data_IF_115718711192
#
_entry.id   IF_115718711192
#
_cell.length_a   1.000
_cell.length_b   1.000
_cell.length_c   1.000
_cell.angle_alpha   90.00
_cell.angle_beta   90.00
_cell.angle_gamma   90.00
#
_symmetry.space_group_name_H-M   'P 1'
#
loop_
_entity.id
_entity.type
_entity.pdbx_description
1 polymer ?
#
# COMPACT_ATOMS: atom_id res chain seq x y z
N UNK A 1 19.40 -53.89 -43.65
CA UNK A 1 19.17 -54.01 -42.41
C UNK A 1 20.68 -54.66 -41.79
N UNK A 2 20.39 -53.88 -40.64
CA UNK A 2 21.57 -54.37 -39.08
C UNK A 2 23.11 -54.41 -39.26
N UNK A 3 23.38 -54.09 -38.18
CA UNK A 3 23.15 -53.79 -36.80
C UNK A 3 24.50 -53.61 -36.03
N UNK A 4 24.24 -52.72 -34.98
CA UNK A 4 25.80 -52.27 -34.12
C UNK A 4 25.41 -52.42 -32.68
N UNK A 5 26.05 -53.96 -32.67
CA UNK A 5 26.79 -53.78 -31.12
C UNK A 5 27.69 -55.05 -31.10
N UNK A 6 28.53 -55.04 -29.81
CA UNK A 6 30.01 -53.98 -29.50
C UNK A 6 30.87 -54.83 -29.14
N UNK A 7 31.92 -54.34 -28.72
CA UNK A 7 32.96 -54.47 -27.70
C UNK A 7 33.53 -54.02 -26.84
N UNK A 8 33.93 -54.68 -25.82
CA UNK A 8 34.19 -54.35 -24.31
C UNK A 8 35.71 -54.63 -24.37
N UNK A 9 36.25 -54.70 -22.88
CA UNK A 9 37.00 -53.69 -22.84
C UNK A 9 38.92 -53.77 -22.95
N UNK A 10 40.06 -53.32 -22.94
CA UNK A 10 41.47 -53.57 -23.34
C UNK A 10 42.16 -52.65 -21.91
N UNK A 11 42.11 -53.24 -20.59
CA UNK A 11 43.16 -53.63 -19.58
C UNK A 11 44.05 -53.25 -19.89
N UNK A 12 45.21 -51.91 -19.07
CA UNK A 12 46.70 -52.24 -19.67
C UNK A 12 47.41 -52.10 -18.37
N UNK A 13 47.74 -52.98 -18.08
CA UNK A 13 49.47 -53.51 -17.01
C UNK A 13 50.34 -52.43 -17.34
N UNK A 14 50.89 -52.01 -16.00
CA UNK A 14 52.27 -51.70 -15.28
C UNK A 14 52.44 -52.12 -14.77
N UNK A 15 53.72 -53.10 -14.18
CA UNK A 15 54.74 -53.82 -13.04
C UNK A 15 55.51 -52.86 -12.83
N UNK A 16 55.35 -52.76 -11.15
CA UNK A 16 56.44 -52.59 -10.54
C UNK A 16 57.32 -50.97 -10.43
N UNK A 17 56.93 -50.19 -10.57
CA UNK A 17 57.53 -48.70 -9.68
C UNK A 17 55.96 -47.65 -9.06
N UNK A 18 56.38 -47.74 -7.47
CA UNK A 18 55.23 -47.16 -6.95
C UNK A 18 55.61 -45.94 -7.01
N UNK A 19 54.27 -44.99 -7.96
CA UNK A 19 54.59 -43.48 -8.36
C UNK A 19 54.71 -43.14 -6.99
N UNK A 20 55.87 -42.42 -6.95
CA UNK A 20 56.54 -41.59 -5.98
C UNK A 20 55.16 -40.46 -6.10
N UNK A 21 54.51 -39.87 -4.60
CA UNK A 21 53.45 -38.93 -4.35
C UNK A 21 54.22 -38.07 -4.38
N UNK A 22 54.66 -36.89 -5.02
CA UNK A 22 55.28 -35.57 -5.41
C UNK A 22 54.52 -34.99 -5.03
N UNK A 23 53.09 -34.88 -4.94
CA UNK A 23 51.89 -33.89 -3.77
C UNK A 23 52.73 -33.80 -2.15
N UNK A 24 53.02 -35.37 -1.35
CA UNK A 24 53.41 -35.59 -0.03
C UNK A 24 54.59 -35.11 0.27
N UNK A 25 55.94 -35.07 -1.10
CA UNK A 25 57.00 -34.06 -0.26
C UNK A 25 56.67 -32.16 -0.54
N UNK A 26 55.55 -32.25 -1.14
CA UNK A 26 55.33 -30.58 -0.98
C UNK A 26 54.26 -29.99 0.12
N UNK A 27 53.99 -30.63 0.71
CA UNK A 27 53.12 -30.49 1.69
C UNK A 27 53.88 -30.18 3.20
N UNK A 28 55.31 -30.47 3.55
CA UNK A 28 56.01 -30.46 4.55
C UNK A 28 56.69 -28.46 4.63
N UNK A 29 56.24 -28.02 3.55
CA UNK A 29 56.92 -26.53 3.49
C UNK A 29 56.12 -25.24 3.82
N UNK A 30 54.64 -25.34 4.23
CA UNK A 30 53.48 -24.49 4.72
C UNK A 30 53.67 -23.66 6.02
N UNK A 31 53.94 -23.13 6.47
CA UNK A 31 53.79 -23.01 8.21
C UNK A 31 52.23 -23.00 8.07
N UNK A 32 51.33 -23.33 9.14
CA UNK A 32 50.07 -23.85 9.70
C UNK A 32 49.83 -22.09 9.41
N UNK A 33 48.79 -22.17 8.40
CA UNK A 33 47.97 -20.75 7.57
C UNK A 33 47.09 -20.63 8.95
N UNK A 34 45.99 -19.97 9.80
CA UNK A 34 45.40 -19.93 10.35
C UNK A 34 43.74 -20.40 9.26
N UNK A 35 43.07 -21.42 9.65
CA UNK A 35 42.12 -21.49 8.07
C UNK A 35 41.40 -19.99 8.34
N UNK A 36 41.92 -20.33 7.01
CA UNK A 36 41.48 -19.04 5.70
C UNK A 36 39.91 -19.01 6.06
N UNK A 37 39.30 -17.97 6.50
CA UNK A 37 37.36 -17.98 6.82
C UNK A 37 37.30 -17.91 5.56
N UNK A 38 36.13 -19.52 5.84
CA UNK A 38 35.08 -19.26 4.73
C UNK A 38 34.68 -18.31 4.48
N UNK A 39 34.77 -17.59 3.01
CA UNK A 39 33.66 -16.38 3.12
C UNK A 39 32.52 -16.69 3.33
N UNK A 40 32.12 -16.74 4.12
CA UNK A 40 30.59 -16.64 4.63
C UNK A 40 30.12 -15.40 3.95
N UNK A 41 28.59 -16.34 3.02
CA UNK A 41 28.03 -15.24 2.50
C UNK A 41 27.11 -14.00 3.41
N UNK A 42 27.63 -13.22 2.68
CA UNK A 42 27.49 -12.25 3.80
C UNK A 42 26.26 -11.84 3.71
N UNK A 43 25.75 -12.33 5.22
CA UNK A 43 24.49 -12.40 6.02
C UNK A 43 23.51 -11.13 5.73
N UNK A 44 22.59 -11.49 4.44
CA UNK A 44 21.68 -10.17 4.35
C UNK A 44 20.86 -10.37 5.66
N UNK A 45 20.63 -9.76 6.27
CA UNK A 45 20.06 -9.24 7.87
C UNK A 45 18.46 -10.02 7.31
N UNK A 46 17.59 -10.55 8.58
CA UNK A 46 16.75 -10.98 8.41
C UNK A 46 15.49 -10.28 7.76
N UNK A 47 14.33 -11.06 7.41
CA UNK A 47 13.24 -10.36 6.60
C UNK A 47 11.86 -10.35 7.53
N UNK A 48 11.03 -9.72 7.61
CA UNK A 48 10.13 -9.79 8.33
C UNK A 48 9.05 -10.89 7.42
N UNK A 49 9.16 -10.63 6.02
CA UNK A 49 8.33 -11.53 4.90
C UNK A 49 9.44 -11.80 3.91
N UNK A 50 8.89 -13.01 3.21
CA UNK A 50 9.78 -13.35 2.05
C UNK A 50 8.82 -14.70 1.21
N UNK A 51 9.01 -14.69 -0.32
CA UNK A 51 8.20 -15.73 -0.70
C UNK A 51 8.64 -17.17 0.05
N UNK A 52 7.90 -17.98 0.09
CA UNK A 52 7.88 -19.11 0.36
C UNK A 52 9.09 -20.35 0.19
N UNK A 53 8.80 -19.70 -1.01
CA UNK A 53 9.61 -20.69 -2.81
C UNK A 53 11.12 -20.33 -2.53
N UNK A 54 11.07 -19.44 -1.73
CA UNK A 54 12.44 -18.91 -1.87
C UNK A 54 13.29 -20.28 -0.82
N UNK A 55 14.38 -20.49 -1.18
CA UNK A 55 15.66 -21.60 -0.22
C UNK A 55 15.55 -21.23 1.15
N UNK A 56 15.69 -21.81 1.91
CA UNK A 56 16.27 -22.13 3.49
C UNK A 56 17.29 -21.07 3.92
N UNK A 57 17.41 -19.89 4.48
CA UNK A 57 17.86 -18.54 4.50
C UNK A 57 18.11 -18.04 3.57
N UNK A 58 17.66 -17.96 2.44
CA UNK A 58 17.58 -17.03 1.15
C UNK A 58 16.27 -16.39 1.13
N UNK A 59 16.65 -14.52 1.26
CA UNK A 59 15.91 -13.49 1.21
C UNK A 59 15.59 -12.89 -0.48
N UNK A 60 16.75 -13.49 -0.85
CA UNK A 60 16.47 -12.68 -2.49
C UNK A 60 16.49 -13.59 -3.77
N UNK A 61 15.99 -13.56 -4.81
CA UNK A 61 16.15 -14.49 -5.68
C UNK A 61 17.82 -14.18 -6.30
N UNK A 62 18.19 -15.29 -6.53
CA UNK A 62 19.69 -15.74 -7.26
C UNK A 62 19.41 -15.57 -8.55
N UNK A 63 18.53 -14.90 -9.27
CA UNK A 63 18.71 -14.22 -10.92
C UNK A 63 18.25 -13.33 -10.78
N UNK A 64 18.32 -12.64 -11.63
CA UNK A 64 18.61 -11.05 -12.10
C UNK A 64 16.47 -11.01 -12.36
N UNK A 65 15.90 -11.82 -12.55
CA UNK A 65 14.77 -11.75 -12.80
C UNK A 65 13.77 -12.07 -11.20
N UNK A 66 13.28 -11.30 -11.02
CA UNK A 66 12.02 -11.55 -9.65
C UNK A 66 10.61 -12.01 -10.24
N UNK A 67 10.38 -13.23 -10.24
CA UNK A 67 8.47 -13.23 -10.59
C UNK A 67 8.18 -12.37 -10.51
N UNK A 68 6.46 -12.51 -10.70
CA UNK A 68 5.44 -11.80 -10.19
C UNK A 68 4.72 -13.11 -9.01
N UNK A 69 4.36 -12.66 -8.41
CA UNK A 69 4.09 -14.14 -7.47
C UNK A 69 2.64 -13.64 -6.22
N UNK A 70 1.91 -14.59 -6.73
CA UNK A 70 0.66 -14.02 -5.33
C UNK A 70 1.42 -13.93 -4.10
N UNK A 71 0.13 -12.85 -3.54
CA UNK A 71 0.18 -12.82 -2.19
C UNK A 71 0.54 -14.04 -1.19
N UNK A 72 0.08 -14.85 -1.50
CA UNK A 72 -0.37 -16.23 -0.34
C UNK A 72 1.19 -17.50 -0.36
N UNK A 73 1.96 -16.68 -1.22
CA UNK A 73 3.24 -16.83 -1.18
C UNK A 73 4.44 -16.21 0.01
N UNK A 74 3.56 -15.34 0.23
CA UNK A 74 4.38 -14.32 1.62
C UNK A 74 4.05 -14.74 2.77
N UNK A 75 2.43 -14.85 2.71
CA UNK A 75 1.73 -15.21 3.84
C UNK A 75 0.39 -15.12 3.38
N UNK A 76 0.17 -15.18 5.00
CA UNK A 76 -1.83 -15.37 5.29
C UNK A 76 -2.40 -13.87 4.76
N UNK A 77 -2.68 -13.33 4.01
CA UNK A 77 -3.54 -11.58 4.06
C UNK A 77 -4.83 -11.95 4.60
N UNK A 78 -5.24 -10.80 5.10
CA UNK A 78 -6.58 -10.99 5.97
C UNK A 78 -7.28 -8.77 5.61
N UNK A 79 -8.33 -9.22 4.77
CA UNK A 79 -8.55 -7.32 4.56
C UNK A 79 -9.69 -7.54 5.48
N UNK A 80 -9.39 -6.23 5.90
CA UNK A 80 -10.79 -5.51 7.36
C UNK A 80 -10.81 -4.75 6.86
N UNK A 81 -12.16 -3.63 7.23
CA UNK A 81 -12.90 -2.86 7.08
C UNK A 81 -14.06 -2.04 7.71
N UNK A 82 -14.52 -1.26 7.90
CA UNK A 82 -15.18 -0.58 8.21
C UNK A 82 -16.21 0.84 7.69
N UNK A 83 -17.26 0.77 8.36
CA UNK A 83 -18.07 1.75 7.61
C UNK A 83 -18.01 2.89 8.20
N UNK A 84 -18.80 2.90 9.13
CA UNK A 84 -19.27 4.30 10.45
C UNK A 84 -18.75 4.08 11.60
N UNK A 85 -17.59 5.40 12.55
CA UNK A 85 -17.32 5.17 13.67
C UNK A 85 -18.42 4.63 14.91
N UNK A 86 -17.90 4.74 15.71
CA UNK A 86 -18.32 4.24 16.88
C UNK A 86 -18.80 5.47 17.50
N UNK A 87 -19.43 5.51 18.98
CA UNK A 87 -19.55 6.51 19.94
C UNK A 87 -18.23 7.45 19.99
N UNK A 88 -16.85 6.53 19.87
CA UNK A 88 -15.83 7.58 20.27
C UNK A 88 -15.18 8.09 19.19
N UNK A 89 -15.96 7.92 18.06
CA UNK A 89 -15.46 8.49 16.72
C UNK A 89 -14.19 7.46 15.93
N UNK A 90 -14.13 6.19 16.59
CA UNK A 90 -13.38 4.95 15.74
C UNK A 90 -13.98 4.05 15.32
N UNK A 91 -13.49 3.55 13.95
CA UNK A 91 -14.00 2.90 13.01
C UNK A 91 -13.96 1.12 13.40
N UNK A 92 -15.21 0.60 13.97
CA UNK A 92 -14.78 -1.01 13.95
C UNK A 92 -14.39 -1.54 13.08
N UNK A 93 -13.60 -2.25 13.13
CA UNK A 93 -12.97 -3.01 11.98
C UNK A 93 -13.73 -4.45 12.09
N UNK A 94 -14.11 -5.19 10.41
CA UNK A 94 -14.82 -6.09 10.52
C UNK A 94 -13.87 -6.80 9.45
N UNK A 95 -14.57 -8.09 9.00
CA UNK A 95 -13.30 -9.36 8.32
C UNK A 95 -14.14 -8.62 7.05
N UNK A 96 -13.30 -8.30 6.03
CA UNK A 96 -13.75 -8.52 4.20
C UNK A 96 -13.75 -9.83 3.97
N UNK A 97 -12.72 -10.18 4.02
CA UNK A 97 -11.91 -11.41 3.42
C UNK A 97 -10.60 -12.10 4.06
N UNK A 98 -10.23 -13.44 4.07
CA UNK A 98 -9.19 -14.20 4.05
C UNK A 98 -9.01 -15.18 5.28
N UNK A 99 -8.16 -15.38 5.55
CA UNK A 99 -7.98 -16.30 6.75
C UNK A 99 -8.86 -15.94 7.77
N UNK A 100 -9.42 -17.35 9.24
CA UNK A 100 -9.94 -17.35 10.09
C UNK A 100 -8.59 -16.52 10.86
N UNK A 101 -9.19 -15.22 11.49
CA UNK A 101 -8.26 -14.78 12.86
C UNK A 101 -7.94 -15.71 14.01
N UNK A 102 -6.96 -15.28 14.51
CA UNK A 102 -6.87 -15.66 15.85
C UNK A 102 -7.59 -15.70 16.84
N UNK A 103 -8.38 -16.44 17.32
CA UNK A 103 -9.32 -15.97 18.23
C UNK A 103 -9.11 -15.04 19.34
N UNK A 104 -7.69 -14.89 19.78
CA UNK A 104 -6.88 -14.19 20.53
C UNK A 104 -6.86 -12.18 20.23
N UNK A 105 -7.13 -12.24 19.29
CA UNK A 105 -7.48 -11.00 18.32
C UNK A 105 -8.30 -10.13 18.92
N UNK A 106 -9.40 -10.87 19.62
CA UNK A 106 -10.48 -10.07 19.82
C UNK A 106 -10.97 -8.51 18.92
N UNK A 107 -10.57 -7.59 19.37
CA UNK A 107 -11.46 -6.76 18.45
C UNK A 107 -10.59 -5.35 17.91
N UNK A 108 -10.89 -4.86 17.21
CA UNK A 108 -9.49 -3.87 16.57
C UNK A 108 -10.66 -2.37 16.26
N UNK A 109 -10.14 -1.22 16.41
CA UNK A 109 -11.12 0.11 16.05
C UNK A 109 -9.41 0.80 15.61
N UNK A 110 -10.01 1.30 14.63
CA UNK A 110 -9.33 2.43 13.62
C UNK A 110 -9.95 3.96 13.99
N UNK A 111 -8.81 4.57 14.87
CA UNK A 111 -8.87 5.82 14.96
C UNK A 111 -8.40 6.72 13.92
N UNK A 112 -8.39 8.71 13.96
CA UNK A 112 -7.82 9.03 13.36
C UNK A 112 -8.42 9.50 12.25
N UNK A 113 -9.71 8.63 11.51
CA UNK A 113 -10.30 8.84 10.51
C UNK A 113 -11.37 9.85 10.73
N UNK A 114 -11.55 11.12 9.90
CA UNK A 114 -12.93 11.86 9.99
C UNK A 114 -14.10 11.17 9.47
N UNK A 115 -15.00 9.95 10.62
CA UNK A 115 -16.21 9.26 9.90
C UNK A 115 -17.06 10.53 9.54
N UNK A 116 -17.33 10.15 8.01
CA UNK A 116 -18.56 10.45 7.58
C UNK A 116 -20.13 9.48 8.55
N UNK A 117 -20.24 10.66 9.28
CA UNK A 117 -21.62 10.13 9.33
C UNK A 117 -22.25 9.78 8.60
N UNK A 118 -23.06 8.78 8.01
CA UNK A 118 -23.48 8.54 7.03
C UNK A 118 -24.96 9.57 6.93
N UNK A 119 -24.77 10.44 6.01
CA UNK A 119 -25.96 11.17 5.83
C UNK A 119 -26.68 10.01 4.69
N UNK A 120 -27.67 9.03 4.79
CA UNK A 120 -28.55 8.63 4.00
C UNK A 120 -29.51 9.87 3.60
N UNK A 121 -28.98 10.53 2.48
CA UNK A 121 -30.05 11.54 1.97
C UNK A 121 -30.39 9.73 1.64
N UNK A 122 -31.22 9.66 1.96
CA UNK A 122 -32.30 8.99 1.04
C UNK A 122 -33.34 10.21 0.43
N UNK A 123 -32.99 9.59 -1.10
CA UNK A 123 -34.40 10.94 -1.97
C UNK A 123 -34.87 9.93 -1.87
N UNK A 124 -36.22 9.99 -0.95
CA UNK A 124 -37.36 9.60 -0.96
C UNK A 124 -38.28 10.61 -1.68
N UNK A 125 -38.32 10.53 -2.68
CA UNK A 125 -39.38 11.40 -3.59
C UNK A 125 -41.01 10.48 -2.92
N UNK A 126 -41.48 10.79 -2.19
CA UNK A 126 -42.89 9.95 -1.34
C UNK A 126 -43.59 10.71 -0.67
N UNK A 127 -44.33 11.97 -1.47
CA UNK A 127 -45.37 12.92 -0.80
C UNK A 127 -46.15 11.48 0.47
N UNK A 128 -46.25 12.10 1.78
CA UNK A 128 -47.16 11.36 2.62
C UNK A 128 -46.84 11.51 4.20
N UNK A 129 -47.54 13.13 4.66
CA UNK A 129 -47.43 13.41 6.29
C UNK A 129 -48.30 12.16 7.38
N UNK A 130 -46.70 11.98 7.52
CA UNK A 130 -47.47 11.27 9.15
C UNK A 130 -46.13 11.69 10.38
N UNK A 131 -47.60 11.97 11.49
CA UNK A 131 -47.31 12.28 12.42
C UNK A 131 -45.96 11.80 13.33
N UNK A 132 -45.10 11.96 14.06
CA UNK A 132 -44.24 11.43 14.88
C UNK A 132 -44.69 11.91 16.35
N UNK A 133 -45.78 11.40 16.80
CA UNK A 133 -45.31 11.21 18.79
C UNK A 133 -44.52 10.63 19.16
N UNK A 134 -44.29 10.89 20.06
CA UNK A 134 -42.46 10.48 20.62
C UNK A 134 -43.29 9.15 21.94
N UNK A 135 -42.20 8.47 21.94
CA UNK A 135 -41.68 7.54 23.45
C UNK A 135 -40.70 7.37 23.91
N UNK A 136 -40.25 7.22 24.68
CA UNK A 136 -38.70 6.95 25.30
C UNK A 136 -39.12 5.84 25.74
N UNK A 137 -38.02 4.46 25.54
CA UNK A 137 -38.36 3.24 26.57
C UNK A 137 -36.86 2.81 26.26
N UNK A 138 -35.79 2.53 26.90
CA UNK A 138 -34.86 1.50 27.53
C UNK A 138 -35.12 -0.46 26.82
N UNK A 139 -34.19 -1.05 26.33
CA UNK A 139 -33.79 -2.38 26.44
C UNK A 139 -33.76 -3.29 25.40
N UNK A 140 -32.93 -4.02 25.36
CA UNK A 140 -32.69 -4.87 24.42
C UNK A 140 -33.10 -5.69 23.45
N UNK A 141 -33.24 -6.26 22.34
CA UNK A 141 -33.23 -7.58 21.40
C UNK A 141 -34.16 -6.91 19.75
N UNK A 142 -33.49 -7.91 19.03
CA UNK A 142 -34.20 -8.28 18.07
C UNK A 142 -34.97 -7.46 17.34
N UNK A 143 -34.53 -7.20 15.35
CA UNK A 143 -35.17 -7.12 14.17
C UNK A 143 -36.41 -6.73 14.11
N UNK A 144 -36.63 -5.79 13.15
CA UNK A 144 -37.81 -5.44 12.31
C UNK A 144 -37.06 -4.68 10.93
N UNK A 145 -36.82 -4.92 10.41
CA UNK A 145 -37.11 -4.17 8.99
C UNK A 145 -37.35 -2.93 8.03
N UNK A 146 -36.81 -2.43 7.47
CA UNK A 146 -37.43 -2.04 6.08
C UNK A 146 -36.55 -2.51 5.11
N UNK A 147 -36.44 -3.03 4.29
CA UNK A 147 -35.83 -3.45 2.86
C UNK A 147 -36.49 -2.99 1.84
N UNK A 148 -36.68 -1.40 1.13
CA UNK A 148 -36.46 -1.16 -0.43
C UNK A 148 -35.04 -1.27 -1.01
N UNK A 149 -35.25 -2.22 -2.38
CA UNK A 149 -34.49 -2.78 -3.08
C UNK A 149 -33.21 -1.56 -3.84
N UNK A 150 -32.81 -2.01 -3.71
CA UNK A 150 -31.43 -1.21 -3.37
C UNK A 150 -30.43 -1.07 -2.84
N UNK A 151 -29.31 -1.76 -2.96
CA UNK A 151 -27.78 -2.50 -2.11
C UNK A 151 -27.29 -1.40 -2.55
N UNK A 152 -27.00 0.06 -2.30
CA UNK A 152 -25.77 0.47 -2.61
C UNK A 152 -25.51 0.58 -1.22
N UNK A 153 -23.92 -0.37 -2.22
CA UNK A 153 -23.22 -0.77 -1.04
C UNK A 153 -22.12 0.87 -0.63
N UNK A 154 -22.33 0.52 0.62
CA UNK A 154 -21.73 2.13 1.30
C UNK A 154 -20.72 1.62 0.78
N UNK A 155 -19.60 2.70 1.27
CA UNK A 155 -18.23 3.07 1.05
C UNK A 155 -17.74 3.01 2.42
N UNK A 156 -16.56 2.12 2.07
CA UNK A 156 -15.31 1.72 3.37
C UNK A 156 -15.26 3.68 3.90
N UNK A 157 -15.40 3.51 5.30
CA UNK A 157 -14.39 4.42 5.98
C UNK A 157 -13.44 4.45 6.07
N UNK A 158 -12.98 3.20 6.29
CA UNK A 158 -11.25 2.67 6.30
C UNK A 158 -11.24 1.04 6.21
N UNK A 159 -10.16 1.19 5.46
CA UNK A 159 -9.83 -0.36 4.92
C UNK A 159 -8.35 -0.44 5.52
N UNK A 160 -7.79 -1.88 6.30
CA UNK A 160 -6.78 -2.46 6.84
C UNK A 160 -6.26 -4.21 6.09
N UNK A 161 -5.31 -4.15 5.34
CA UNK A 161 -4.84 -5.35 4.54
C UNK A 161 -3.70 -5.83 5.95
N UNK A 162 -4.03 -6.71 6.62
CA UNK A 162 -2.97 -7.54 7.72
C UNK A 162 -2.41 -9.02 6.74
N UNK A 163 -1.03 -8.92 6.66
CA UNK A 163 -0.71 -9.80 6.18
C UNK A 163 0.47 -10.57 7.44
N UNK A 164 0.09 -12.09 7.41
CA UNK A 164 0.84 -13.17 8.51
C UNK A 164 2.15 -13.99 7.90
N UNK A 165 3.24 -13.29 8.09
CA UNK A 165 4.00 -14.07 7.57
C UNK A 165 3.93 -15.34 7.10
N UNK A 166 4.79 -16.22 6.17
CA UNK A 166 4.81 -17.71 6.10
C UNK A 166 5.52 -18.02 7.38
N UNK A 167 4.81 -19.54 7.25
CA UNK A 167 6.08 -20.13 8.89
C UNK A 167 6.89 -21.15 7.88
N UNK A 168 8.29 -20.31 7.84
CA UNK A 168 9.63 -21.25 7.12
C UNK A 168 10.50 -22.04 7.80
N UNK A 169 9.75 -22.28 9.18
CA UNK A 169 11.30 -22.96 10.38
C UNK A 169 12.67 -22.31 9.57
N UNK A 170 12.70 -21.29 9.04
CA UNK A 170 14.39 -20.97 8.72
C UNK A 170 14.59 -19.48 9.47
N UNK A 171 15.75 -19.58 9.19
CA UNK A 171 16.51 -18.20 10.34
C UNK A 171 16.64 -16.76 9.32
N UNK A 172 15.90 -17.16 8.42
CA UNK A 172 15.84 -15.59 7.06
C UNK A 172 15.11 -14.46 8.33
N UNK A 173 13.67 -15.31 8.69
CA UNK A 173 12.66 -14.10 9.15
C UNK A 173 13.15 -13.97 10.45
N UNK A 174 12.88 -12.38 11.14
CA UNK A 174 12.79 -11.90 12.34
C UNK A 174 11.96 -12.31 13.42
N UNK A 175 12.75 -12.60 14.36
CA UNK A 175 12.23 -13.05 15.55
C UNK A 175 10.99 -12.05 16.31
N UNK A 176 10.11 -12.64 16.71
CA UNK A 176 9.79 -11.56 17.70
C UNK A 176 10.53 -10.95 18.73
N UNK A 177 11.40 -11.35 19.16
CA UNK A 177 12.30 -10.69 20.30
C UNK A 177 13.15 -9.64 19.41
N UNK A 178 13.77 -10.28 18.26
CA UNK A 178 14.32 -8.92 17.66
C UNK A 178 12.97 -7.34 17.16
N UNK A 179 11.86 -8.01 16.54
CA UNK A 179 10.99 -7.11 16.18
C UNK A 179 10.63 -6.15 17.34
N UNK A 180 10.88 -6.17 18.59
CA UNK A 180 10.62 -5.52 19.72
C UNK A 180 11.40 -4.74 19.53
N UNK A 181 12.97 -4.50 19.61
CA UNK A 181 14.07 -3.90 19.53
C UNK A 181 13.87 -2.64 18.30
N UNK A 182 14.02 -3.20 17.55
CA UNK A 182 13.63 -2.57 15.89
C UNK A 182 12.76 -1.01 15.56
N UNK A 183 13.22 -0.09 15.29
CA UNK A 183 12.46 1.05 14.62
C UNK A 183 11.66 0.77 13.21
N UNK A 184 12.74 -0.15 12.68
CA UNK A 184 12.36 -0.36 11.25
C UNK A 184 12.23 -1.66 11.27
N UNK A 185 12.19 -2.81 10.26
CA UNK A 185 12.60 -4.23 9.62
C UNK A 185 12.06 -4.24 8.21
N UNK A 186 13.27 -5.11 7.97
CA UNK A 186 13.34 -5.18 6.29
C UNK A 186 11.73 -5.95 5.99
N UNK A 187 11.63 -5.81 4.86
CA UNK A 187 10.55 -6.73 4.00
C UNK A 187 10.56 -6.79 2.47
N UNK A 188 10.15 -8.21 2.01
CA UNK A 188 10.05 -8.27 0.39
C UNK A 188 9.13 -8.11 -0.13
N UNK A 189 7.91 -7.50 0.65
CA UNK A 189 6.95 -7.11 -0.19
C UNK A 189 6.14 -5.79 0.54
N UNK A 190 5.40 -5.36 -0.08
CA UNK A 190 4.74 -3.71 0.18
C UNK A 190 3.39 -3.74 -0.94
N UNK A 191 1.90 -3.72 0.04
CA UNK A 191 0.71 -4.03 -0.59
C UNK A 191 0.45 -2.86 -0.31
N UNK A 192 -0.75 -2.51 -1.82
CA UNK A 192 -1.42 -1.50 -1.73
C UNK A 192 -2.96 -1.83 -2.06
N UNK A 193 -3.62 -1.37 -0.90
CA UNK A 193 -5.62 -1.90 -1.18
C UNK A 193 -6.44 -0.48 -1.18
N UNK A 194 -7.08 -0.24 -2.05
CA UNK A 194 -8.19 0.79 -2.23
C UNK A 194 -9.45 0.27 -2.37
N UNK A 195 -10.52 0.94 -2.13
CA UNK A 195 -11.82 1.02 -2.92
C UNK A 195 -12.13 1.76 -4.10
N UNK A 196 -12.49 1.89 -4.80
CA UNK A 196 -12.69 1.94 -6.28
C UNK A 196 -14.38 2.88 -6.21
N UNK A 197 -14.29 3.46 -7.17
CA UNK A 197 -15.50 4.61 -7.09
C UNK A 197 -16.67 3.78 -7.27
N UNK A 198 -16.77 2.84 -8.00
CA UNK A 198 -18.10 1.53 -8.30
C UNK A 198 -18.26 0.58 -6.69
N UNK A 199 -17.01 0.90 -5.72
CA UNK A 199 -17.85 -0.11 -4.68
C UNK A 199 -16.58 -1.09 -4.10
N UNK A 200 -15.79 -1.62 -5.64
CA UNK A 200 -15.30 -2.51 -5.45
C UNK A 200 -13.77 -2.37 -5.00
N UNK A 201 -12.87 -3.39 -4.35
CA UNK A 201 -11.69 -3.41 -3.92
C UNK A 201 -10.79 -3.48 -5.52
N UNK A 202 -9.22 -2.76 -4.90
CA UNK A 202 -8.30 -2.71 -5.83
C UNK A 202 -7.20 -3.21 -5.01
N UNK A 203 -6.64 -4.04 -5.30
CA UNK A 203 -5.32 -4.73 -4.60
C UNK A 203 -3.88 -4.81 -5.28
N UNK A 204 -2.76 -4.94 -4.83
CA UNK A 204 -1.78 -5.54 -5.47
C UNK A 204 -0.24 -4.70 -4.88
N UNK A 205 0.91 -5.43 -4.99
CA UNK A 205 1.78 -5.10 -4.05
C UNK A 205 3.47 -5.06 -5.13
N UNK A 206 4.11 -4.37 -4.70
CA UNK A 206 5.56 -5.17 -5.03
C UNK A 206 6.42 -5.37 -4.20
N UNK A 207 7.44 -6.49 -4.40
CA UNK A 207 8.34 -7.08 -4.36
C UNK A 207 9.39 -5.70 -4.09
N UNK A 208 10.17 -5.36 -2.71
CA UNK A 208 11.44 -4.59 -2.67
C UNK A 208 12.46 -4.97 -2.72
N UNK A 209 12.70 -6.58 -3.52
CA UNK A 209 14.32 -6.67 -3.33
C UNK A 209 15.11 -5.85 -3.93
N UNK A 210 14.87 -5.27 -5.17
CA UNK A 210 15.85 -4.22 -6.24
C UNK A 210 15.55 -2.58 -5.76
N UNK A 211 14.51 -2.56 -4.81
CA UNK A 211 14.35 -0.75 -4.15
C UNK A 211 14.96 -1.41 -2.91
N UNK A 212 15.86 -1.23 -2.44
CA UNK A 212 16.16 -0.96 -0.91
C UNK A 212 15.64 0.11 -0.23
N UNK A 213 15.24 1.56 -1.35
CA UNK A 213 14.83 2.68 -0.71
C UNK A 213 13.15 1.75 -0.18
N UNK A 214 13.12 0.95 -0.46
CA UNK A 214 11.49 0.76 -0.43
C UNK A 214 11.31 -0.66 0.61
N UNK A 215 12.48 -1.38 0.90
CA UNK A 215 12.81 -2.44 2.42
C UNK A 215 12.77 -2.23 3.52
N UNK A 216 12.67 -1.66 3.94
CA UNK A 216 12.54 -0.82 5.59
C UNK A 216 11.50 -0.17 5.85
N UNK A 217 10.67 -0.39 6.79
CA UNK A 217 9.07 -0.01 6.65
C UNK A 217 9.06 0.08 7.98
N UNK A 218 8.57 1.14 9.10
CA UNK A 218 8.73 1.20 10.60
C UNK A 218 8.02 -0.04 11.32
N UNK A 219 8.38 0.05 12.32
CA UNK A 219 7.58 -1.35 12.98
C UNK A 219 6.78 -0.46 14.45
N UNK A 220 5.80 -0.46 14.42
CA UNK A 220 4.63 -0.23 15.30
C UNK A 220 4.22 -1.22 16.89
N UNK A 221 4.30 -0.52 17.55
CA UNK A 221 3.86 -1.49 18.97
C UNK A 221 2.47 -1.27 19.62
N UNK A 222 1.42 -1.59 19.68
CA UNK A 222 0.95 -1.51 20.92
C UNK A 222 1.22 -1.05 21.92
N UNK A 223 0.75 0.10 22.93
CA UNK A 223 1.30 0.47 24.22
C UNK A 223 -0.27 0.58 25.01
N UNK A 224 0.51 0.16 26.14
CA UNK A 224 -1.04 0.43 27.25
C UNK A 224 -1.22 2.27 27.91
N UNK A 225 -2.25 2.39 26.91
CA UNK A 225 -3.10 3.58 26.74
C UNK A 225 -4.00 3.38 27.87
N UNK A 226 -4.56 3.96 29.53
CA UNK A 226 -5.38 3.83 30.69
C UNK A 226 -5.64 2.31 30.44
N UNK A 227 -6.82 1.93 29.92
CA UNK A 227 -7.27 0.18 29.93
C UNK A 227 -7.46 -0.23 28.39
N UNK A 228 -6.58 0.38 27.49
CA UNK A 228 -6.30 0.37 26.34
C UNK A 228 -4.94 -0.11 25.99
N UNK A 229 -5.28 -1.10 24.46
CA UNK A 229 -3.64 -0.86 24.03
C UNK A 229 -4.13 -0.61 23.03
N UNK A 230 -3.21 0.37 22.46
CA UNK A 230 -3.14 1.28 21.16
C UNK A 230 -1.51 1.17 20.64
N UNK A 231 -1.82 1.40 19.09
CA UNK A 231 -0.75 1.83 18.88
C UNK A 231 -0.78 2.84 17.28
N UNK A 232 0.40 3.39 17.52
CA UNK A 232 0.36 5.03 17.00
C UNK A 232 0.82 4.59 15.85
N UNK A 233 0.56 4.93 14.36
CA UNK A 233 0.82 4.75 13.03
C UNK A 233 1.04 6.15 12.73
N UNK A 234 1.77 7.05 13.21
CA UNK A 234 1.42 8.64 12.65
C UNK A 234 0.71 9.27 11.84
N UNK A 235 0.43 10.05 11.83
CA UNK A 235 -0.29 11.43 10.86
C UNK A 235 -2.12 11.06 11.56
N UNK A 236 -1.97 10.97 13.02
CA UNK A 236 -3.03 10.78 13.78
C UNK A 236 -4.08 9.58 13.57
N UNK A 237 -3.44 8.51 12.98
CA UNK A 237 -3.88 7.15 12.58
C UNK A 237 -3.65 6.20 13.57
N UNK A 238 -4.23 5.25 14.43
CA UNK A 238 -4.52 4.85 15.26
C UNK A 238 -4.98 3.56 15.39
N UNK A 239 -4.75 2.50 15.81
CA UNK A 239 -5.04 1.34 16.37
C UNK A 239 -5.59 0.94 17.50
N UNK A 240 -6.66 0.68 17.56
CA UNK A 240 -7.01 0.52 19.15
C UNK A 240 -7.16 -1.16 19.12
N UNK A 241 -6.80 -2.24 20.06
CA UNK A 241 -6.78 -3.63 20.29
C UNK A 241 -7.16 -4.03 21.78
N UNK A 242 -8.47 -4.56 21.53
CA UNK A 242 -9.12 -5.42 22.85
C UNK A 242 -8.47 -6.69 22.50
N UNK A 243 -7.90 -7.31 24.03
CA UNK A 243 -7.47 -8.63 23.27
C UNK A 243 -9.18 -9.48 23.87
N UNK A 244 -9.60 -10.68 23.31
CA UNK A 244 -9.92 -11.70 23.77
C UNK A 244 -10.15 -12.10 24.96
N UNK A 245 -11.15 -11.65 25.92
CA UNK A 245 -11.24 -12.37 27.34
C UNK A 245 -11.06 -13.73 27.71
N UNK A 246 -11.79 -14.01 27.22
CA UNK A 246 -11.38 -15.75 26.54
C UNK A 246 -11.45 -15.87 25.45
N UNK A 247 -10.44 -16.48 25.09
CA UNK A 247 -10.09 -17.01 23.36
C UNK A 247 -10.84 -18.12 23.44
N UNK A 248 -11.29 -19.00 24.16
CA UNK A 248 -12.33 -20.09 23.62
C UNK A 248 -13.75 -19.90 23.53
N UNK A 249 -14.31 -19.24 23.91
CA UNK A 249 -15.26 -18.28 23.96
C UNK A 249 -15.12 -17.29 23.00
N UNK A 250 -14.77 -16.24 22.57
CA UNK A 250 -14.63 -15.05 21.71
C UNK A 250 -15.08 -15.47 19.99
N UNK A 251 -16.36 -14.47 20.00
CA UNK A 251 -16.64 -14.70 18.66
C UNK A 251 -15.84 -14.42 17.49
N UNK A 252 -14.45 -13.76 17.71
CA UNK A 252 -13.62 -13.27 16.98
C UNK A 252 -13.72 -12.42 16.16
N UNK A 253 -13.36 -11.39 15.03
CA UNK A 253 -13.49 -10.34 14.83
C UNK A 253 -14.80 -10.50 13.69
N UNK A 254 -15.79 -9.86 13.67
CA UNK A 254 -17.27 -10.19 13.05
C UNK A 254 -16.92 -10.09 11.56
N UNK A 255 -17.52 -10.97 10.36
CA UNK A 255 -17.79 -10.40 9.10
C UNK A 255 -18.58 -9.29 8.69
N UNK A 256 -18.06 -8.27 7.79
CA UNK A 256 -18.62 -6.91 7.01
C UNK A 256 -19.71 -7.43 6.53
N UNK A 257 -20.87 -7.06 6.97
CA UNK A 257 -22.43 -7.20 6.19
C UNK A 257 -22.52 -6.42 4.93
N UNK A 258 -22.65 -7.08 3.83
CA UNK A 258 -22.74 -6.60 2.60
C UNK A 258 -20.83 -6.25 1.77
N UNK A 259 -19.98 -7.04 2.50
CA UNK A 259 -18.35 -7.38 2.07
C UNK A 259 -18.22 -6.85 0.67
N UNK A 260 -17.37 -5.77 0.00
CA UNK A 260 -17.13 -5.97 -1.21
C UNK A 260 -16.56 -6.79 -1.35
N UNK A 261 -16.27 -7.56 -2.69
CA UNK A 261 -15.54 -8.79 -2.92
C UNK A 261 -13.78 -8.41 -3.33
N UNK A 262 -13.13 -9.20 -2.23
CA UNK A 262 -11.95 -8.74 -2.56
C UNK A 262 -11.10 -9.27 -3.60
N UNK A 263 -10.04 -8.44 -4.09
CA UNK A 263 -9.52 -8.56 -5.16
C UNK A 263 -8.58 -10.19 -5.18
N UNK A 264 -7.78 -10.54 -6.28
CA UNK A 264 -6.56 -11.42 -6.03
C UNK A 264 -5.56 -10.43 -6.39
N UNK A 265 -4.59 -10.33 -4.81
CA UNK A 265 -3.23 -9.57 -5.29
C UNK A 265 -2.01 -10.23 -5.59
N UNK A 266 -1.59 -9.86 -6.83
CA UNK A 266 -0.21 -10.04 -6.86
C UNK A 266 0.66 -9.44 -6.92
N UNK A 267 1.35 -9.24 -6.60
CA UNK A 267 3.19 -9.24 -5.92
C UNK A 267 4.07 -8.94 -7.22
N UNK A 268 4.24 -7.81 -7.48
CA UNK A 268 5.24 -7.16 -8.94
C UNK A 268 6.84 -6.94 -8.79
N UNK A 269 7.58 -7.34 -9.46
CA UNK A 269 8.81 -6.96 -9.79
C UNK A 269 8.67 -5.36 -9.48
N UNK A 270 9.79 -4.63 -9.23
CA UNK A 270 9.63 -3.08 -9.73
C UNK A 270 9.85 -2.32 -10.80
N UNK A 271 9.43 -2.97 -11.82
CA UNK A 271 9.32 -2.47 -13.27
C UNK A 271 8.53 -1.42 -13.95
N UNK A 272 8.90 -1.18 -15.44
CA UNK A 272 7.78 -0.11 -15.80
C UNK A 272 6.96 -1.50 -16.64
N UNK A 273 6.91 -2.34 -16.45
CA UNK A 273 6.02 -3.96 -17.03
C UNK A 273 5.16 -3.52 -15.82
N UNK A 274 5.24 -3.86 -14.36
CA UNK A 274 4.21 -3.59 -13.94
C UNK A 274 3.08 -2.82 -14.04
N UNK A 275 3.85 -1.29 -14.38
CA UNK A 275 3.44 -0.68 -14.26
C UNK A 275 1.63 0.08 -15.18
N UNK A 276 2.16 -0.78 -16.14
CA UNK A 276 1.04 -0.93 -17.46
C UNK A 276 0.61 -1.61 -16.84
N UNK A 277 0.27 -2.77 -16.31
CA UNK A 277 -0.06 -3.99 -15.62
C UNK A 277 -1.28 -3.09 -14.95
N UNK A 278 -1.05 -2.39 -13.84
CA UNK A 278 -1.56 -1.92 -12.58
C UNK A 278 -2.56 -1.19 -12.65
N UNK A 279 -1.85 -0.43 -13.97
CA UNK A 279 -2.59 1.25 -14.17
C UNK A 279 -2.59 2.54 -12.92
N UNK A 280 -2.16 3.18 -12.92
CA UNK A 280 -1.90 4.60 -11.75
C UNK A 280 -1.47 3.87 -10.78
N UNK A 281 -0.78 3.25 -10.87
CA UNK A 281 0.12 2.39 -9.79
C UNK A 281 0.50 3.72 -8.19
N UNK A 282 0.36 3.61 -7.30
CA UNK A 282 0.42 4.44 -6.05
C UNK A 282 2.33 3.70 -5.73
N UNK A 283 2.77 4.05 -5.19
CA UNK A 283 4.14 3.27 -4.74
C UNK A 283 4.31 3.24 -3.46
N UNK A 284 5.20 2.20 -3.06
CA UNK A 284 5.55 1.90 -1.85
C UNK A 284 6.23 3.23 -0.84
N UNK A 285 6.74 4.47 -1.22
CA UNK A 285 6.88 5.42 -0.18
C UNK A 285 5.93 6.03 -0.18
N UNK A 286 4.56 6.05 -0.62
CA UNK A 286 3.39 6.48 -0.65
C UNK A 286 2.63 5.72 0.60
N UNK A 287 3.03 5.20 0.68
CA UNK A 287 1.76 3.56 1.52
C UNK A 287 2.04 3.94 2.89
N UNK A 288 1.07 3.47 3.46
CA UNK A 288 0.90 3.70 4.96
C UNK A 288 0.88 2.25 5.51
N UNK A 289 2.03 1.91 5.81
CA UNK A 289 2.38 0.35 6.15
C UNK A 289 3.46 0.46 7.15
N UNK A 290 3.46 -0.94 7.90
CA UNK A 290 4.02 -1.43 9.25
C UNK A 290 4.21 -2.56 9.45
N UNK A 291 5.26 -2.73 10.44
CA UNK A 291 5.19 -4.39 10.92
C UNK A 291 4.30 -3.65 12.43
N UNK A 292 3.42 -4.70 12.49
CA UNK A 292 2.93 -4.03 14.32
C UNK A 292 3.31 -5.81 14.71
N UNK A 293 3.88 -5.48 16.30
CA UNK A 293 3.89 -5.78 16.72
C UNK A 293 2.96 -6.12 18.44
N UNK A 294 2.24 -7.30 18.63
CA UNK A 294 1.72 -7.09 19.85
C UNK A 294 2.27 -7.50 21.40
N UNK A 295 1.39 -7.14 22.14
CA UNK A 295 2.25 -7.24 23.78
C UNK A 295 2.86 -8.85 23.37
N UNK A 296 3.92 -9.12 25.02
CA UNK A 296 4.63 -10.61 24.66
C UNK A 296 3.02 -11.36 25.62
N UNK A 297 2.93 -12.39 24.90
CA UNK A 297 1.87 -13.08 26.15
C UNK A 297 0.68 -13.23 25.36
N UNK A 298 0.10 -12.36 24.82
CA UNK A 298 -0.89 -12.15 23.73
C UNK A 298 -1.24 -13.66 22.36
N UNK A 299 -0.24 -14.26 22.71
CA UNK A 299 -0.74 -15.51 21.57
C UNK A 299 -1.15 -15.10 19.79
N UNK A 300 -0.39 -13.57 19.69
CA UNK A 300 -0.80 -13.01 18.53
C UNK A 300 0.83 -13.10 17.86
N UNK A 301 1.01 -13.42 16.64
CA UNK A 301 2.40 -13.51 16.03
C UNK A 301 2.38 -12.07 15.73
N UNK A 302 3.42 -11.36 15.50
CA UNK A 302 3.59 -9.51 14.54
C UNK A 302 3.39 -10.14 12.76
N UNK A 303 2.63 -9.41 12.65
CA UNK A 303 2.27 -9.00 11.33
C UNK A 303 2.55 -7.66 10.63
N UNK A 304 2.30 -7.83 9.22
CA UNK A 304 2.57 -6.62 8.33
C UNK A 304 1.15 -5.92 7.89
N UNK A 305 1.24 -4.86 8.39
CA UNK A 305 -0.40 -3.90 8.12
C UNK A 305 -0.28 -2.73 6.90
N UNK A 306 -0.98 -2.73 6.16
CA UNK A 306 -1.19 -1.41 5.26
C UNK A 306 -2.48 -0.68 5.72
N UNK A 307 -2.74 0.50 5.72
CA UNK A 307 -4.17 1.10 5.81
C UNK A 307 -3.92 1.96 4.64
N UNK A 308 -5.42 2.15 4.10
CA UNK A 308 -5.73 2.93 3.12
C UNK A 308 -7.28 4.04 3.86
N UNK A 309 -6.58 4.79 4.27
CA UNK A 309 -7.79 6.22 5.26
C UNK A 309 -7.31 7.33 4.63
N UNK A 310 -6.19 7.37 4.37
CA UNK A 310 -5.59 9.06 4.26
C UNK A 310 -5.90 9.75 2.36
N UNK A 311 -5.60 8.57 1.95
CA UNK A 311 -5.69 8.75 0.35
C UNK A 311 -6.90 8.74 -0.32
N UNK A 312 -7.65 7.72 -0.12
CA UNK A 312 -9.13 8.26 -0.42
C UNK A 312 -9.85 9.49 -0.11
N UNK A 313 -9.51 9.93 1.39
CA UNK A 313 -10.10 11.11 1.80
C UNK A 313 -9.57 12.41 1.31
N UNK A 314 -7.82 12.40 0.63
CA UNK A 314 -7.39 13.47 0.33
C UNK A 314 -7.80 13.70 -1.11
N UNK A 315 -8.05 12.35 -1.52
CA UNK A 315 -8.32 12.24 -3.11
C UNK A 315 -9.25 12.81 -3.33
N UNK A 316 -10.64 12.45 -2.25
CA UNK A 316 -11.90 12.78 -2.15
C UNK A 316 -11.92 14.63 -2.03
N UNK A 317 -11.33 14.52 -1.02
CA UNK A 317 -11.24 16.24 -0.71
C UNK A 317 -10.82 17.08 -1.49
N UNK A 318 -9.49 16.36 -1.87
CA UNK A 318 -8.52 17.02 -3.48
C UNK A 318 -9.68 17.11 -4.53
N UNK A 319 -10.17 16.01 -4.92
CA UNK A 319 -10.91 16.18 -6.15
C UNK A 319 -12.49 17.40 -5.85
N UNK A 320 -12.89 17.61 -4.62
CA UNK A 320 -14.11 18.22 -4.25
C UNK A 320 -13.88 19.77 -4.53
N UNK A 321 -12.67 20.00 -3.87
CA UNK A 321 -11.48 21.24 -4.00
C UNK A 321 -11.21 22.07 -5.42
N UNK A 322 -10.90 21.00 -6.09
CA UNK A 322 -10.61 21.36 -7.20
C UNK A 322 -12.12 21.63 -8.45
N UNK A 323 -12.93 20.42 -8.09
CA UNK A 323 -13.82 20.95 -8.40
C UNK A 323 -15.15 22.16 -8.26
N UNK A 324 -14.76 22.65 -7.00
CA UNK A 324 -15.91 23.83 -6.55
C UNK A 324 -14.39 24.87 -7.03
N UNK A 325 -13.30 25.02 -6.95
CA UNK A 325 -12.73 25.69 -7.41
C UNK A 325 -12.83 25.49 -9.12
N UNK A 326 -13.08 25.46 -10.08
CA UNK A 326 -12.91 25.25 -11.26
C UNK A 326 -14.28 26.34 -11.99
N UNK A 327 -15.68 25.59 -10.87
CA UNK A 327 -17.05 26.17 -11.33
C UNK A 327 -16.99 27.70 -10.50
N UNK A 328 -15.96 28.01 -10.16
CA UNK A 328 -15.78 29.58 -9.80
C UNK A 328 -15.03 30.19 -10.70
N UNK A 329 -14.12 29.18 -11.54
CA UNK A 329 -12.61 30.03 -12.18
C UNK A 329 -13.47 29.56 -13.61
N UNK A 330 -14.15 28.71 -13.97
CA UNK A 330 -14.85 28.70 -15.40
C UNK A 330 -15.46 30.13 -15.74
N UNK A 331 -16.26 30.05 -14.99
CA UNK A 331 -17.54 31.75 -14.92
C UNK A 331 -16.66 32.82 -15.72
N UNK A 332 -15.04 32.72 -15.37
CA UNK A 332 -15.10 34.47 -16.20
C UNK A 332 -13.87 33.77 -17.44
N UNK A 333 -13.91 32.29 -17.96
CA UNK A 333 -13.05 31.79 -18.59
C UNK A 333 -13.68 31.34 -19.84
N UNK A 334 -13.90 31.90 -21.32
CA UNK A 334 -15.07 30.98 -22.21
C UNK A 334 -14.23 29.66 -22.67
N UNK A 335 -12.89 30.13 -22.51
CA UNK A 335 -12.19 28.38 -22.57
C UNK A 335 -11.12 28.31 -21.53
N UNK A 336 -11.51 27.17 -21.00
CA UNK A 336 -10.86 26.47 -19.95
C UNK A 336 -10.97 25.23 -19.82
N UNK A 337 -10.17 24.32 -19.45
CA UNK A 337 -10.03 23.16 -19.47
C UNK A 337 -9.21 22.30 -17.94
N UNK A 338 -9.44 21.51 -17.62
CA UNK A 338 -8.66 20.82 -16.54
C UNK A 338 -8.02 19.88 -16.43
N UNK A 339 -6.66 19.52 -15.83
CA UNK A 339 -5.69 18.85 -16.09
C UNK A 339 -5.03 18.30 -17.06
N UNK A 340 -4.42 20.14 -17.37
CA UNK A 340 -3.74 19.98 -18.94
C UNK A 340 -1.97 20.17 -18.50
N UNK A 341 -1.38 18.43 -19.36
CA UNK A 341 -0.43 18.11 -18.98
C UNK A 341 1.10 19.32 -20.24
N UNK A 342 1.64 19.66 -19.34
CA UNK A 342 2.55 20.72 -20.22
C UNK A 342 4.12 20.20 -19.89
N UNK A 343 4.76 20.52 -20.80
CA UNK A 343 6.24 20.34 -20.86
C UNK A 343 7.13 21.29 -21.10
N UNK A 344 7.68 22.11 -19.91
CA UNK A 344 9.08 23.26 -20.03
C UNK A 344 10.02 22.78 -20.93
N UNK A 345 10.57 23.38 -21.59
CA UNK A 345 12.50 23.76 -21.77
C UNK A 345 13.52 22.99 -21.68
N UNK A 346 12.95 22.77 -20.49
CA UNK A 346 14.21 22.06 -19.76
C UNK A 346 13.72 20.18 -20.10
N UNK A 347 12.27 20.25 -19.81
CA UNK A 347 12.04 18.81 -20.35
C UNK A 347 11.03 18.58 -19.39
N UNK A 348 10.84 19.44 -18.18
CA UNK A 348 9.90 19.06 -17.00
C UNK A 348 8.81 18.54 -17.46
N UNK A 349 7.84 17.55 -17.20
CA UNK A 349 6.28 17.48 -17.63
C UNK A 349 5.86 17.35 -16.26
N UNK A 350 4.76 18.69 -16.13
CA UNK A 350 3.53 18.76 -14.85
C UNK A 350 2.74 18.83 -15.76
N UNK A 351 2.15 18.63 -14.50
CA UNK A 351 -0.08 18.80 -15.01
C UNK A 351 -0.39 20.10 -14.25
N UNK A 352 -1.24 21.04 -15.00
CA UNK A 352 -1.60 21.91 -14.59
C UNK A 352 -3.17 22.04 -14.14
N UNK A 353 -4.07 22.10 -13.19
CA UNK A 353 -5.06 21.27 -13.16
C UNK A 353 -5.96 22.35 -13.37
N UNK A 354 -5.68 23.48 -13.59
CA UNK A 354 -6.73 24.28 -14.13
C UNK A 354 -6.12 25.28 -15.58
N UNK A 355 -6.41 25.26 -16.35
CA UNK A 355 -5.89 26.34 -17.63
C UNK A 355 -7.14 27.16 -18.19
N UNK A 356 -7.04 28.52 -18.42
CA UNK A 356 -7.97 29.18 -18.82
C UNK A 356 -7.66 30.09 -19.52
N UNK A 357 -8.31 30.59 -20.99
CA UNK A 357 -8.21 31.67 -21.98
C UNK A 357 -9.40 32.81 -21.45
N UNK A 358 -9.18 34.00 -20.94
CA UNK A 358 -10.56 35.23 -21.45
C UNK A 358 -9.82 35.63 -22.56
N UNK A 359 -11.46 36.29 -22.71
CA UNK A 359 -11.66 37.20 -24.00
C UNK A 359 -10.46 37.51 -24.66
N UNK A 360 -9.52 38.66 -24.27
CA UNK A 360 -8.11 39.19 -24.48
C UNK A 360 -7.24 38.04 -25.19
N UNK A 361 -7.10 36.99 -24.83
CA UNK A 361 -6.74 35.91 -25.34
C UNK A 361 -5.49 35.55 -24.39
N UNK A 362 -5.57 35.86 -23.00
CA UNK A 362 -4.59 35.64 -22.09
C UNK A 362 -4.47 34.65 -21.50
N UNK A 363 -4.05 33.63 -21.26
CA UNK A 363 -3.35 32.11 -20.62
C UNK A 363 -3.24 32.50 -19.01
N UNK A 364 -4.30 31.97 -18.34
CA UNK A 364 -3.77 31.57 -16.45
C UNK A 364 -3.96 30.06 -16.14
N UNK A 365 -3.04 29.85 -15.60
CA UNK A 365 -2.45 28.58 -14.87
C UNK A 365 -2.83 28.51 -13.34
N UNK A 366 -3.78 27.60 -13.25
CA UNK A 366 -4.14 27.34 -11.17
C UNK A 366 -3.13 25.61 -11.00
N UNK A 367 -2.99 25.64 -9.87
CA UNK A 367 -2.86 24.47 -9.34
C UNK A 367 -3.43 24.66 -8.27
N UNK A 368 -4.44 23.57 -7.79
CA UNK A 368 -5.25 23.35 -6.84
C UNK A 368 -4.63 22.26 -5.63
N UNK A 369 -4.93 22.89 -3.99
CA UNK A 369 -4.13 22.11 -2.49
C UNK A 369 -5.18 22.09 -1.67
N UNK A 370 -5.81 21.39 -1.83
CA UNK A 370 -7.08 21.27 -1.23
C UNK A 370 -6.74 21.38 0.86
N UNK A 371 -5.47 21.59 0.73
CA UNK A 371 -5.00 21.75 2.65
C UNK A 371 -3.85 23.48 2.05
N UNK A 372 -4.27 23.89 3.20
CA UNK A 372 -3.26 25.12 3.66
C UNK A 372 -1.66 24.94 3.85
N UNK A 373 -1.49 23.41 3.78
CA UNK A 373 0.21 23.07 3.74
C UNK A 373 0.71 21.93 2.88
N UNK A 374 -0.44 21.91 1.94
CA UNK A 374 0.06 20.55 1.03
C UNK A 374 0.98 21.08 -0.03
N UNK A 375 2.47 20.03 0.08
CA UNK A 375 3.41 20.93 -0.78
C UNK A 375 3.08 20.08 -2.12
N UNK A 376 4.01 21.04 -3.16
CA UNK A 376 4.04 20.64 -4.03
C UNK A 376 5.23 19.48 -4.55
N UNK A 377 4.46 18.76 -5.74
CA UNK A 377 5.04 17.53 -6.04
C UNK A 377 6.88 18.16 -6.65
N UNK A 378 7.84 17.07 -6.70
CA UNK A 378 9.07 17.76 -7.14
C UNK A 378 8.86 18.28 -8.44
N UNK A 379 8.26 17.26 -9.40
CA UNK A 379 8.03 18.03 -10.48
C UNK A 379 7.60 19.80 -10.52
N UNK A 380 6.55 19.96 -9.64
CA UNK A 380 5.82 20.82 -9.67
C UNK A 380 6.85 22.19 -9.35
N UNK A 381 7.89 21.87 -8.33
CA UNK A 381 8.72 22.70 -7.81
C UNK A 381 9.05 23.34 -8.48
N UNK A 382 9.75 22.35 -9.47
CA UNK A 382 10.82 23.20 -11.17
C UNK A 382 9.62 23.33 -12.07
N UNK A 383 9.01 22.78 -12.18
CA UNK A 383 8.83 23.56 -13.52
C UNK A 383 7.78 25.08 -12.98
N UNK A 384 7.08 25.05 -11.80
CA UNK A 384 6.32 26.43 -11.82
C UNK A 384 7.26 27.64 -12.11
N UNK A 385 8.16 27.73 -11.41
CA UNK A 385 8.69 28.50 -11.41
C UNK A 385 9.68 28.62 -12.96
N UNK A 386 9.84 28.00 -14.11
CA UNK A 386 10.33 27.69 -15.68
C UNK A 386 9.17 28.11 -16.32
N UNK A 387 8.10 27.54 -15.81
CA UNK A 387 6.83 28.13 -16.88
C UNK A 387 6.61 29.47 -16.70
N UNK A 388 6.71 30.01 -15.11
CA UNK A 388 6.85 31.78 -15.37
C UNK A 388 7.78 32.56 -15.67
N UNK A 389 8.90 31.85 -16.12
CA UNK A 389 10.04 32.46 -17.10
C UNK A 389 9.91 32.50 -18.36
N UNK A 390 9.62 30.96 -18.88
CA UNK A 390 9.95 30.85 -20.45
C UNK A 390 8.55 29.95 -20.68
N UNK A 391 7.43 30.05 -20.11
CA UNK A 391 6.48 29.70 -20.86
C UNK A 391 6.52 27.60 -20.61
N UNK A 392 5.63 27.39 -21.55
CA UNK A 392 5.62 26.09 -21.85
C UNK A 392 4.81 24.96 -23.34
N UNK A 393 5.02 24.56 -23.47
CA UNK A 393 3.96 23.54 -24.32
C UNK A 393 3.18 22.36 -23.88
N UNK A 394 1.89 22.66 -24.19
CA UNK A 394 0.95 21.59 -24.32
C UNK A 394 1.24 20.39 -24.96
N UNK A 395 1.48 18.84 -24.57
CA UNK A 395 1.60 17.61 -24.71
C UNK A 395 0.75 16.36 -24.42
N UNK A 396 1.09 15.72 -25.90
CA UNK A 396 -0.09 14.21 -25.76
C UNK A 396 -1.33 15.32 -27.00
N UNK A 397 -2.08 14.77 -25.97
CA UNK A 397 -3.87 15.13 -27.33
C UNK A 397 -3.92 16.54 -26.73
N UNK A 398 -3.97 16.96 -25.65
CA UNK A 398 -4.62 17.89 -25.17
C UNK A 398 -5.61 18.21 -24.54
N UNK A 399 -6.40 19.23 -24.22
CA UNK A 399 -8.24 19.38 -23.70
C UNK A 399 -8.45 20.59 -24.95
N UNK A 400 -10.18 20.48 -24.95
CA UNK A 400 -10.75 21.66 -25.80
C UNK A 400 -10.33 22.63 -25.25
N UNK A 401 -10.05 23.99 -25.83
CA UNK A 401 -9.38 24.64 -25.63
C UNK A 401 -7.94 25.51 -25.80
N UNK A 402 -7.29 24.17 -25.31
CA UNK A 402 -5.85 23.74 -25.45
C UNK A 402 -5.31 22.46 -25.69
N UNK A 403 -5.08 22.73 -27.47
CA UNK A 403 -4.71 21.29 -28.15
C UNK A 403 -3.54 21.26 -27.85
N UNK A 404 -3.25 20.08 -28.09
CA UNK A 404 -1.29 19.26 -28.21
C UNK A 404 -0.54 20.35 -28.71
N UNK A 405 0.33 21.04 -28.31
CA UNK A 405 1.20 21.88 -29.18
C UNK A 405 0.75 22.78 -28.62
N UNK A 406 0.11 23.84 -28.09
CA UNK A 406 -0.22 25.13 -27.99
C UNK A 406 1.11 25.42 -26.99
N UNK A 407 1.70 26.26 -27.03
CA UNK A 407 2.39 27.27 -26.48
C UNK A 407 1.92 27.96 -25.57
N UNK A 408 2.27 27.89 -24.48
CA UNK A 408 1.72 28.68 -23.14
C UNK A 408 3.01 29.73 -23.16
N UNK A 409 2.79 31.20 -23.04
CA UNK A 409 4.16 31.92 -22.87
C UNK A 409 4.50 32.17 -21.20
N UNK A 410 5.39 32.95 -21.14
CA UNK A 410 5.58 32.79 -19.77
C UNK A 410 4.31 33.54 -18.41
N UNK A 411 4.36 32.13 -17.79
CA UNK A 411 3.07 32.57 -17.01
C UNK A 411 2.83 32.07 -15.62
N UNK A 412 2.45 32.84 -14.69
CA UNK A 412 2.49 32.52 -13.61
C UNK A 412 1.69 31.55 -13.66
N UNK A 413 1.81 30.37 -12.09
CA UNK A 413 1.32 28.97 -12.08
C UNK A 413 0.49 29.65 -10.46
N UNK A 414 -0.39 30.18 -10.65
CA UNK A 414 -1.15 30.41 -8.97
C UNK A 414 -1.66 29.25 -8.66
N UNK A 415 -1.07 29.12 -7.25
CA UNK A 415 -1.71 28.36 -6.32
C UNK A 415 -2.74 28.22 -5.19
N UNK A 416 -3.53 27.78 -5.04
CA UNK A 416 -5.57 28.23 -5.18
C UNK A 416 -5.27 27.10 -3.72
N UNK A 417 -5.37 27.34 -2.44
CA UNK A 417 -5.40 26.86 -1.06
C UNK A 417 -6.66 27.01 -0.03
N UNK A 418 -7.44 25.78 0.35
CA UNK A 418 -8.37 26.59 1.75
C UNK A 418 -8.06 27.73 2.40
N UNK A 419 -9.18 28.74 2.51
CA UNK A 419 -8.95 30.42 3.47
C UNK A 419 -9.20 29.66 5.05
N UNK A 420 -8.10 29.58 5.66
CA UNK A 420 -8.19 28.92 7.24
C UNK A 420 -9.28 30.04 8.20
N UNK A 421 -10.10 30.83 7.35
CA UNK A 421 -10.93 31.69 8.19
C UNK A 421 -12.64 31.05 7.95
N UNK A 422 -12.72 29.86 7.32
CA UNK A 422 -14.05 28.93 6.75
C UNK A 422 -14.26 27.76 7.51
#
# INVERSE_FOLDING_TARGET
MSGYVPNAPKGYRNKGVEPVDLGAQRWAQYPDLPPKAEAKPQTAGCTFTKPCKLPDGVINYATRVIPTNAISEYGQLVLLGGREADATGKIPLQQISGHALPAALGTLLLGGVAATAGAATGVGTGAGAGVSTGTAATGASAGTTFFTTGVIAGGLAGIAALLWPSSLGDSSLYTPEQLKALKEGRTRVRLHIEQQADGTLKGYGYNTEKRSDWEMIPVARFEAQGSQQVADFGDGITLTWTPAIDPSSASGIPPLEAAPQAPHIWIYPPTEQADSIIVNPLYPPDYKDFILVFPPGSGIQPLYIVFNVQLEKNRKQGKAFEDMSYDEYSKTKPESAREVTVKTDSGVRTRIDMMGRNADGEISCVECKSSEIAPLTKNQKKAFPEIEKTGATVVGKGKPGFPGGTTIPPTRVEIIRPDPAL
#
